data_IF_134689499000
#
_entry.id   IF_134689499000
#
_cell.length_a   1.000
_cell.length_b   1.000
_cell.length_c   1.000
_cell.angle_alpha   90.00
_cell.angle_beta   90.00
_cell.angle_gamma   90.00
#
_symmetry.space_group_name_H-M   'P 1'
#
loop_
_entity.id
_entity.type
_entity.pdbx_description
1 polymer ?
#
# COMPACT_ATOMS: atom_id res chain seq x y z
N UNK A 1 -1.86 5.53 13.37
CA UNK A 1 -2.56 5.40 12.40
C UNK A 1 -2.91 6.16 11.78
N UNK A 2 -2.62 6.75 10.84
CA UNK A 2 -2.38 7.97 9.94
C UNK A 2 -3.71 7.73 8.21
N UNK A 3 -4.98 8.61 8.84
CA UNK A 3 -5.75 8.82 7.81
C UNK A 3 -5.70 10.07 7.08
N UNK A 4 -6.77 10.04 5.87
CA UNK A 4 -6.55 11.33 5.16
C UNK A 4 -7.38 12.55 5.81
N UNK A 5 -6.70 13.56 5.78
CA UNK A 5 -7.37 14.77 6.54
C UNK A 5 -9.03 14.67 6.31
N UNK A 6 -10.00 15.16 7.38
CA UNK A 6 -11.11 16.07 6.59
C UNK A 6 -11.51 16.51 5.72
N UNK A 7 -12.34 16.07 4.85
CA UNK A 7 -12.37 16.77 3.64
C UNK A 7 -11.44 16.43 2.69
N UNK A 8 -10.44 15.40 2.50
CA UNK A 8 -9.79 14.85 2.07
C UNK A 8 -9.91 13.59 1.57
N UNK A 9 -9.99 12.88 0.48
CA UNK A 9 -9.76 11.61 -0.08
C UNK A 9 -8.93 11.36 -0.42
N UNK A 10 -8.27 10.00 -0.34
CA UNK A 10 -7.34 9.03 -1.46
C UNK A 10 -7.61 8.71 -2.46
N UNK A 11 -6.66 9.04 -3.38
CA UNK A 11 -6.70 8.85 -4.98
C UNK A 11 -5.62 8.60 -5.30
N UNK A 12 -4.21 8.00 -4.94
CA UNK A 12 -3.48 7.32 -5.05
C UNK A 12 -2.51 6.43 -4.11
N UNK A 13 -1.49 5.90 -4.31
CA UNK A 13 -0.65 5.25 -3.72
C UNK A 13 0.22 4.44 -3.57
N UNK A 14 1.64 4.24 -2.91
CA UNK A 14 2.26 3.20 -3.18
C UNK A 14 2.57 2.76 -2.22
N UNK A 15 3.50 1.91 -2.64
CA UNK A 15 3.58 0.55 -1.49
C UNK A 15 5.31 0.12 -1.50
N UNK A 16 5.87 0.66 0.23
CA UNK A 16 7.56 -0.23 0.22
C UNK A 16 7.55 -1.79 0.35
N UNK A 17 7.98 -1.89 -0.56
CA UNK A 17 8.19 -3.34 -1.20
C UNK A 17 10.00 -4.04 -1.09
N UNK A 18 10.14 -4.96 -0.56
CA UNK A 18 11.46 -5.47 -1.01
C UNK A 18 11.40 -6.19 -2.54
N UNK A 19 12.26 -5.99 -3.03
CA UNK A 19 13.12 -6.35 -4.30
C UNK A 19 12.42 -7.89 -4.57
N UNK A 20 12.85 -8.90 -5.93
CA UNK A 20 12.50 -10.32 -5.97
C UNK A 20 14.57 -10.83 -5.27
N UNK A 21 14.58 -11.36 -4.57
CA UNK A 21 15.86 -11.72 -3.69
C UNK A 21 15.95 -12.90 -4.17
N UNK A 22 15.11 -13.89 -4.90
CA UNK A 22 15.38 -15.10 -5.76
C UNK A 22 14.98 -16.23 -4.78
N UNK A 23 15.44 -17.25 -4.02
CA UNK A 23 15.26 -18.51 -3.48
C UNK A 23 14.67 -17.65 -2.07
N UNK A 24 14.47 -16.75 -1.86
CA UNK A 24 14.19 -16.50 -0.54
C UNK A 24 12.58 -15.63 -0.28
N UNK A 25 11.96 -15.49 0.29
CA UNK A 25 10.23 -15.09 0.37
C UNK A 25 10.54 -13.62 -0.41
N UNK A 26 10.15 -13.73 -1.71
CA UNK A 26 9.66 -12.46 -2.53
C UNK A 26 8.74 -11.74 -2.28
N UNK A 27 8.01 -11.03 -1.19
CA UNK A 27 6.93 -10.13 -0.92
C UNK A 27 6.27 -9.75 0.72
N UNK A 28 7.76 -9.21 1.22
CA UNK A 28 7.15 -8.45 2.65
C UNK A 28 6.84 -7.17 2.41
N UNK A 29 5.33 -6.36 2.72
CA UNK A 29 4.82 -5.18 2.19
C UNK A 29 5.13 -4.41 3.56
N UNK A 30 6.30 -3.60 3.58
CA UNK A 30 6.91 -2.80 4.44
C UNK A 30 6.49 -1.31 4.83
N UNK A 31 5.29 -1.06 4.00
CA UNK A 31 4.68 0.31 4.16
C UNK A 31 3.57 0.57 3.32
N UNK A 32 2.81 1.65 3.77
CA UNK A 32 1.60 1.87 2.18
C UNK A 32 1.76 3.34 2.29
N UNK A 33 1.89 3.97 1.63
CA UNK A 33 1.65 5.88 1.42
C UNK A 33 0.54 5.79 0.58
N UNK A 34 -0.10 7.04 1.12
CA UNK A 34 -1.41 7.28 0.63
C UNK A 34 -1.80 8.52 0.11
N UNK A 35 -1.97 8.90 -1.38
CA UNK A 35 -2.09 10.28 -1.99
C UNK A 35 -3.59 10.59 -1.58
N UNK A 36 -3.86 12.01 -0.62
CA UNK A 36 -5.18 12.09 -0.26
C UNK A 36 -5.14 13.42 -1.34
N UNK A 37 -6.25 13.81 -1.78
CA UNK A 37 -6.61 15.29 -2.34
C UNK A 37 -8.28 15.53 -2.09
N UNK A 38 -7.96 16.94 -1.70
CA UNK A 38 -8.95 17.96 -0.98
C UNK A 38 -9.98 17.32 -1.64
N UNK A 39 -11.41 17.35 -1.22
CA UNK A 39 -12.80 16.94 -2.11
C UNK A 39 -13.40 18.50 -3.09
N UNK A 40 -12.89 19.67 -2.51
CA UNK A 40 -13.16 20.95 -2.61
C UNK A 40 -12.37 21.68 -3.77
N UNK A 41 -10.75 21.01 -3.26
CA UNK A 41 -10.00 22.17 -3.58
C UNK A 41 -9.30 20.91 -4.14
N UNK A 42 -9.33 20.85 -5.87
CA UNK A 42 -8.07 19.50 -6.17
C UNK A 42 -6.76 20.11 -5.85
N UNK A 43 -6.34 21.17 -5.71
CA UNK A 43 -4.45 21.94 -5.23
C UNK A 43 -4.11 21.43 -4.67
N UNK A 44 -5.12 21.12 -3.45
CA UNK A 44 -4.56 20.63 -1.69
C UNK A 44 -4.38 19.44 -2.09
N UNK A 45 -3.20 18.73 -1.86
CA UNK A 45 -3.18 17.66 -1.78
C UNK A 45 -2.16 17.10 -0.23
N UNK A 46 -2.05 15.98 0.20
CA UNK A 46 -1.31 15.50 1.46
C UNK A 46 -0.90 14.09 0.90
N UNK A 47 0.00 13.76 1.77
CA UNK A 47 0.39 12.27 1.92
C UNK A 47 -0.04 11.88 3.14
N UNK A 48 -0.37 10.33 3.51
CA UNK A 48 -0.25 9.83 4.82
C UNK A 48 0.17 8.10 4.34
N UNK A 49 1.56 7.89 5.84
CA UNK A 49 2.36 6.80 5.33
C UNK A 49 1.38 5.75 6.94
N UNK A 50 1.91 4.53 6.56
CA UNK A 50 1.89 3.53 7.32
C UNK A 50 2.98 4.05 8.34
N UNK A 51 2.70 3.33 9.60
CA UNK A 51 4.34 2.57 9.88
C UNK A 51 5.41 2.00 8.80
N UNK A 52 6.32 2.92 8.92
CA UNK A 52 7.75 2.33 7.32
C UNK A 52 8.68 0.98 8.05
N UNK A 53 8.60 0.07 7.21
CA UNK A 53 9.49 -0.79 8.13
C UNK A 53 11.14 -0.59 6.86
N UNK A 54 12.53 -0.94 7.76
CA UNK A 54 13.41 -0.25 7.12
C UNK A 54 14.16 -0.58 6.22
N UNK A 55 13.34 -1.98 5.41
CA UNK A 55 14.09 -2.24 4.07
C UNK A 55 12.99 -1.93 2.57
N UNK A 56 13.01 -2.56 1.75
CA UNK A 56 12.61 -2.66 0.54
C UNK A 56 12.54 -0.34 0.28
N UNK A 57 12.15 -0.57 -1.26
CA UNK A 57 11.63 0.62 -2.20
C UNK A 57 10.61 0.66 -2.57
N UNK A 58 10.03 2.29 -1.95
CA UNK A 58 8.73 2.58 -2.31
C UNK A 58 8.59 2.63 -4.00
N UNK A 59 7.47 1.96 -4.41
CA UNK A 59 7.05 2.12 -5.86
C UNK A 59 6.49 3.28 -6.45
N UNK A 60 6.63 3.21 -7.67
CA UNK A 60 5.87 4.58 -8.13
C UNK A 60 4.67 4.72 -7.77
N UNK A 61 3.70 6.09 -7.52
CA UNK A 61 2.60 6.22 -6.92
C UNK A 61 1.93 5.77 -8.06
N UNK A 62 0.72 4.76 -7.86
CA UNK A 62 0.28 4.41 -8.86
C UNK A 62 -1.05 5.20 -8.16
N UNK A 63 -2.18 6.13 -9.10
CA UNK A 63 -3.30 7.05 -9.08
C UNK A 63 -4.83 7.18 -10.21
N UNK A 64 -5.91 6.72 -9.44
CA UNK A 64 -6.89 6.27 -10.20
C UNK A 64 -6.93 7.65 -10.93
N UNK A 65 -7.46 7.68 -12.27
CA UNK A 65 -7.43 9.03 -13.39
C UNK A 65 -8.75 9.33 -13.35
N UNK A 66 -9.80 8.93 -11.99
CA UNK A 66 -11.29 9.30 -11.52
C UNK A 66 -10.67 10.16 -9.80
N UNK A 67 -12.18 10.60 -9.91
CA UNK A 67 -11.97 11.59 -8.54
C UNK A 67 -11.34 11.21 -7.24
N UNK A 68 -11.94 9.93 -7.23
CA UNK A 68 -11.36 9.17 -5.49
C UNK A 68 -11.22 7.50 -5.80
N UNK A 69 -10.35 7.34 -4.72
CA UNK A 69 -10.60 5.68 -4.64
C UNK A 69 -11.73 4.98 -4.04
N UNK A 70 -12.88 4.13 -4.79
CA UNK A 70 -14.09 3.62 -4.26
C UNK A 70 -14.08 2.47 -3.37
N UNK A 71 -13.27 1.72 -3.44
CA UNK A 71 -12.85 0.48 -2.82
C UNK A 71 -11.17 -0.06 -2.55
N UNK A 72 -10.80 -0.69 -1.40
CA UNK A 72 -9.28 -1.17 -1.48
C UNK A 72 -9.84 -2.50 -1.32
N UNK A 73 -8.82 -3.42 -1.60
CA UNK A 73 -9.08 -4.95 -1.49
C UNK A 73 -7.74 -5.31 -1.48
N UNK A 74 -7.22 -6.25 -0.09
CA UNK A 74 -6.15 -6.06 0.55
C UNK A 74 -5.68 -8.07 -0.06
N UNK A 75 -4.72 -8.07 -0.88
CA UNK A 75 -4.42 -9.60 -1.51
C UNK A 75 -3.19 -10.22 -0.56
N UNK A 76 -3.45 -10.66 0.64
CA UNK A 76 -2.65 -11.05 1.38
C UNK A 76 -1.98 -12.61 0.27
N UNK A 77 -1.10 -12.74 0.41
CA UNK A 77 -0.57 -13.99 -0.27
C UNK A 77 0.20 -15.00 0.74
N UNK A 78 -0.42 -15.55 1.39
CA UNK A 78 -0.52 -16.29 2.33
C UNK A 78 0.19 -17.78 1.65
N UNK A 79 1.75 -18.25 2.15
CA UNK A 79 2.75 -19.39 1.80
C UNK A 79 1.92 -20.17 2.31
N UNK A 80 1.87 -21.79 1.65
CA UNK A 80 1.66 -22.83 2.87
C UNK A 80 2.93 -22.82 3.46
N UNK A 81 2.67 -23.36 4.58
CA UNK A 81 3.17 -23.92 5.56
C UNK A 81 4.27 -24.28 5.36
N UNK A 82 5.86 -23.75 5.20
CA UNK A 82 6.93 -24.99 5.09
C UNK A 82 7.64 -25.06 6.10
N UNK A 83 7.05 -25.31 7.64
CA UNK A 83 7.76 -26.32 8.46
C UNK A 83 7.41 -25.30 9.79
N UNK A 84 7.93 -26.32 11.13
CA UNK A 84 7.51 -25.89 12.41
C UNK A 84 7.92 -24.38 12.76
N UNK A 85 9.21 -23.78 12.16
CA UNK A 85 9.32 -22.77 13.04
C UNK A 85 10.14 -21.58 12.26
N UNK A 86 8.78 -21.28 10.96
CA UNK A 86 8.64 -20.13 10.43
C UNK A 86 7.19 -19.29 10.38
N UNK A 87 7.22 -18.06 10.43
CA UNK A 87 5.67 -17.33 10.58
C UNK A 87 5.74 -16.92 9.06
N UNK A 88 4.94 -17.53 8.54
CA UNK A 88 4.70 -17.93 7.12
C UNK A 88 2.83 -17.11 6.68
N UNK A 89 3.19 -15.70 7.60
CA UNK A 89 2.22 -14.64 6.96
C UNK A 89 2.80 -13.15 6.58
N UNK A 90 2.89 -12.92 5.27
CA UNK A 90 3.09 -11.48 4.76
C UNK A 90 2.34 -11.44 4.03
N UNK A 91 1.92 -10.24 4.32
CA UNK A 91 0.94 -9.19 3.07
C UNK A 91 1.88 -8.66 1.92
N UNK A 92 1.67 -9.29 1.02
CA UNK A 92 2.27 -9.22 -0.61
C UNK A 92 1.33 -8.39 -1.28
N UNK A 93 0.69 -8.32 -1.56
CA UNK A 93 -0.28 -7.07 -2.35
C UNK A 93 -1.32 -6.56 -1.73
N UNK A 94 -1.45 -5.38 -2.05
CA UNK A 94 -2.88 -4.23 -1.99
C UNK A 94 -3.14 -4.24 -3.47
N UNK A 95 -4.73 -4.19 -4.00
CA UNK A 95 -5.37 -3.61 -5.21
C UNK A 95 -6.55 -2.99 -4.54
N UNK A 96 -5.83 -1.17 -4.83
CA UNK A 96 -7.00 -0.37 -5.02
C UNK A 96 -7.75 -0.76 -6.14
N UNK A 97 -9.15 -0.69 -5.46
CA UNK A 97 -9.96 -0.13 -7.08
C UNK A 97 -10.63 1.16 -7.24
N UNK A 98 -10.16 1.70 -8.34
CA UNK A 98 -10.24 2.85 -8.75
C UNK A 98 -12.55 3.09 -9.46
N UNK A 99 -12.52 4.15 -9.41
CA UNK A 99 -14.09 4.49 -9.49
C UNK A 99 -14.59 3.57 -10.71
#
# INVERSE_FOLDING_TARGET
>A
MAICPSGYRAYGFSLKVEGNQGWRDDTALNGIRLLCRHTSNIAARAIVASSEGRWGRWTSYQTCGCTYHRSFSLRTRVERPRGWFRDDTALNNVIFRCC
#
